data_IF_124417671118
#
_entry.id   IF_124417671118
#
_cell.length_a   1.000
_cell.length_b   1.000
_cell.length_c   1.000
_cell.angle_alpha   90.00
_cell.angle_beta   90.00
_cell.angle_gamma   90.00
#
_symmetry.space_group_name_H-M   'P 1'
#
loop_
_entity.id
_entity.type
_entity.pdbx_description
1 polymer ?
#
# COMPACT_ATOMS: atom_id res chain seq x y z
N UNK A 1 6.68 4.28 11.10
CA UNK A 1 5.57 3.98 10.00
C UNK A 1 6.47 3.82 9.20
N UNK A 2 5.79 3.66 8.14
CA UNK A 2 7.07 3.29 6.52
C UNK A 2 4.97 3.67 5.48
N UNK A 3 5.67 3.99 4.53
CA UNK A 3 5.13 4.31 3.11
C UNK A 3 4.81 2.63 2.57
N UNK A 4 3.26 2.10 2.96
CA UNK A 4 3.51 0.82 2.14
C UNK A 4 2.44 0.62 0.77
N UNK A 5 2.37 0.12 -0.23
CA UNK A 5 1.44 0.06 -1.10
C UNK A 5 1.00 -1.21 -1.10
N UNK A 6 -0.05 -1.27 -1.13
CA UNK A 6 -0.80 -2.52 -1.65
C UNK A 6 -1.40 -2.70 -3.22
N UNK A 7 -1.38 -3.83 -3.36
CA UNK A 7 -2.30 -4.12 -4.80
C UNK A 7 -3.54 -4.82 -4.52
N UNK A 8 -4.31 -4.32 -4.94
CA UNK A 8 -6.04 -5.31 -4.57
C UNK A 8 -6.61 -5.20 -5.94
N UNK A 9 -7.52 -6.38 -5.61
CA UNK A 9 -8.58 -6.66 -6.90
C UNK A 9 -9.38 -6.15 -7.44
N UNK A 10 -9.06 -5.80 -8.83
CA UNK A 10 -9.85 -5.23 -9.34
C UNK A 10 -11.16 -5.37 -9.67
N UNK A 11 -11.81 -6.76 -9.45
CA UNK A 11 -13.33 -7.05 -9.50
C UNK A 11 -14.73 -5.99 -9.01
N UNK A 12 -14.06 -5.24 -7.91
CA UNK A 12 -15.10 -4.57 -7.05
C UNK A 12 -14.54 -2.91 -7.36
N UNK A 13 -15.22 -1.81 -7.43
CA UNK A 13 -14.32 -0.34 -7.27
C UNK A 13 -14.33 0.23 -5.56
N UNK A 14 -14.58 -0.57 -4.37
CA UNK A 14 -14.87 0.04 -3.35
C UNK A 14 -14.29 -1.20 -2.18
N UNK A 15 -14.65 -2.32 -2.14
CA UNK A 15 -14.75 -3.51 -1.50
C UNK A 15 -12.81 -3.77 -0.93
N UNK A 16 -11.86 -4.19 -1.80
CA UNK A 16 -11.05 -4.06 -1.65
C UNK A 16 -10.13 -3.53 -0.77
N UNK A 17 -10.50 -1.99 -0.93
CA UNK A 17 -9.87 -0.75 -0.19
C UNK A 17 -10.74 -0.82 1.18
N UNK A 18 -11.90 -0.99 1.45
CA UNK A 18 -12.50 -1.21 2.40
C UNK A 18 -12.05 -2.13 2.97
N UNK A 19 -11.55 -3.46 2.68
CA UNK A 19 -11.28 -4.83 3.28
C UNK A 19 -10.27 -4.30 4.33
N UNK A 20 -8.75 -3.79 3.82
CA UNK A 20 -7.92 -3.65 4.19
C UNK A 20 -7.84 -2.32 5.44
N UNK A 21 -8.97 -0.84 5.35
CA UNK A 21 -9.05 -0.16 6.30
C UNK A 21 -10.09 -1.36 7.32
N UNK A 22 -10.83 -1.88 7.20
CA UNK A 22 -11.57 -2.83 8.43
C UNK A 22 -10.90 -3.77 8.90
N UNK A 23 -9.93 -4.38 8.05
CA UNK A 23 -9.11 -5.25 9.28
C UNK A 23 -7.65 -4.13 10.27
N UNK A 24 -7.79 -3.12 9.93
CA UNK A 24 -6.47 -2.37 10.62
C UNK A 24 -7.26 -1.39 11.50
N UNK A 25 -8.62 -1.17 11.01
CA UNK A 25 -9.76 -1.16 12.46
C UNK A 25 -9.74 -1.31 13.74
N UNK A 26 -9.75 -2.89 12.85
CA UNK A 26 -10.30 -4.58 14.09
C UNK A 26 -8.71 -4.34 14.75
N UNK A 27 -7.62 -4.23 14.00
CA UNK A 27 -6.25 -4.56 15.18
C UNK A 27 -6.20 -3.17 15.73
N UNK A 28 -6.94 -2.35 15.67
CA UNK A 28 -6.52 -1.02 16.29
C UNK A 28 -5.00 -0.69 15.58
N UNK A 29 -4.42 -0.58 14.42
CA UNK A 29 -3.22 -0.34 14.16
C UNK A 29 -3.69 1.31 13.09
N UNK A 30 -3.19 2.26 13.96
CA UNK A 30 -2.53 3.53 13.38
C UNK A 30 -2.52 3.79 11.60
N UNK A 31 -3.43 4.21 11.09
CA UNK A 31 -2.97 4.65 9.77
C UNK A 31 -3.45 5.67 9.23
N UNK A 32 -2.70 6.06 7.66
CA UNK A 32 -3.11 7.15 6.89
C UNK A 32 -3.11 6.61 5.34
N UNK A 33 -4.39 7.32 5.21
CA UNK A 33 -4.72 6.73 3.43
C UNK A 33 -3.77 8.12 2.90
N UNK A 34 -2.12 7.48 2.20
CA UNK A 34 -2.03 8.79 1.29
C UNK A 34 -2.34 8.35 -0.05
N UNK A 35 -2.74 7.57 -0.41
CA UNK A 35 -3.37 7.69 -1.92
C UNK A 35 -4.38 6.86 -2.98
N UNK A 36 -5.12 6.39 -3.46
CA UNK A 36 -6.17 5.38 -4.16
C UNK A 36 -6.11 6.05 -5.51
N UNK A 37 -5.31 4.55 -6.07
CA UNK A 37 -5.47 4.77 -7.58
C UNK A 37 -6.54 3.65 -7.47
N UNK A 38 -5.94 2.80 -9.00
CA UNK A 38 -7.28 1.98 -9.65
C UNK A 38 -7.34 0.44 -8.81
N UNK A 39 -5.91 -0.06 -8.50
CA UNK A 39 -5.55 -1.28 -8.10
C UNK A 39 -4.09 -1.15 -6.79
N UNK A 40 -4.32 0.64 -6.34
CA UNK A 40 -3.22 0.31 -5.55
C UNK A 40 -3.58 1.43 -4.72
N UNK A 41 -3.58 0.77 -3.36
CA UNK A 41 -3.89 1.86 -2.12
C UNK A 41 -2.50 2.06 -1.31
N UNK A 42 -2.24 3.11 -1.13
CA UNK A 42 -0.79 3.67 -0.84
C UNK A 42 -1.26 4.10 0.81
N UNK A 43 -0.67 3.51 2.05
CA UNK A 43 -0.53 3.55 2.98
C UNK A 43 0.58 4.28 3.65
N UNK A 44 0.40 5.20 4.92
CA UNK A 44 1.51 5.10 6.01
C UNK A 44 0.80 4.66 7.13
N UNK A 45 1.67 3.61 6.92
CA UNK A 45 0.96 2.50 8.65
C UNK A 45 2.52 1.91 9.25
N UNK A 46 2.71 1.44 10.60
CA UNK A 46 3.48 0.31 11.09
C UNK A 46 3.59 -0.73 10.17
N UNK A 47 4.61 -1.86 9.61
CA UNK A 47 4.93 -2.70 9.14
C UNK A 47 4.17 -3.67 9.24
N UNK A 48 4.39 -4.16 10.76
CA UNK A 48 3.45 -4.69 11.19
C UNK A 48 2.20 -4.85 11.04
N UNK A 49 1.61 -4.24 10.07
CA UNK A 49 0.19 -3.88 9.62
C UNK A 49 -0.18 -5.29 8.63
N UNK A 50 1.40 -5.80 7.64
CA UNK A 50 1.75 -6.17 6.62
C UNK A 50 1.08 -7.54 6.97
N UNK A 51 1.32 -8.12 8.37
CA UNK A 51 0.88 -8.82 8.53
C UNK A 51 -0.70 -9.83 9.13
N UNK A 52 -1.17 -9.06 9.16
CA UNK A 52 -2.69 -8.63 9.57
C UNK A 52 -3.56 -8.62 8.54
N UNK A 53 -2.96 -7.53 7.57
CA UNK A 53 -3.85 -7.62 5.90
C UNK A 53 -3.79 -8.94 5.27
N UNK A 54 -2.14 -9.60 5.47
CA UNK A 54 -1.89 -10.71 4.78
C UNK A 54 -3.08 -12.05 4.99
N UNK A 55 -3.28 -11.92 6.47
CA UNK A 55 -3.53 -13.26 6.89
C UNK A 55 -5.24 -12.88 6.56
N UNK A 56 -6.24 -11.90 6.51
CA UNK A 56 -7.20 -11.66 7.04
C UNK A 56 -7.73 -11.02 5.21
N UNK A 57 -7.34 -10.53 4.28
CA UNK A 57 -7.52 -10.35 2.97
C UNK A 57 -7.84 -11.10 1.93
N UNK A 58 -8.79 -10.89 1.40
CA UNK A 58 -9.53 -11.84 0.74
C UNK A 58 -9.06 -11.35 -1.19
N UNK A 59 -8.71 -9.90 -1.21
CA UNK A 59 -8.82 -8.91 -2.16
C UNK A 59 -7.49 -8.52 -2.82
N UNK A 60 -6.74 -8.44 -1.46
CA UNK A 60 -5.28 -7.98 -1.52
C UNK A 60 -3.89 -9.54 -2.27
N UNK A 61 -3.68 -8.23 -3.20
CA UNK A 61 -2.71 -9.61 -3.81
C UNK A 61 -1.60 -9.14 -3.37
N UNK A 62 -0.63 -8.18 -3.29
CA UNK A 62 0.58 -7.69 -2.60
C UNK A 62 0.54 -7.14 -1.82
N UNK A 63 1.46 -7.11 -0.21
CA UNK A 63 1.43 -5.92 0.19
C UNK A 63 2.97 -5.82 0.44
N UNK A 64 3.41 -4.68 0.20
CA UNK A 64 4.82 -4.38 0.07
C UNK A 64 4.97 -2.41 0.49
N UNK A 65 6.32 -2.49 1.06
CA UNK A 65 6.56 -1.44 1.04
C UNK A 65 7.49 -0.26 0.16
N UNK A 66 6.45 0.84 0.06
CA UNK A 66 7.14 1.35 -1.02
C UNK A 66 8.28 2.43 -0.30
N UNK A 67 9.32 1.94 -2.05
CA UNK A 67 10.43 2.55 -2.04
C UNK A 67 10.71 4.05 -2.18
N UNK A 68 9.83 4.49 -3.17
CA UNK A 68 9.37 5.64 -3.73
C UNK A 68 8.17 5.62 -4.96
N UNK A 69 7.77 6.72 -4.97
CA UNK A 69 7.24 7.29 -6.29
C UNK A 69 8.06 8.37 -7.02
N UNK A 70 7.12 8.34 -8.38
CA UNK A 70 7.84 8.95 -9.65
C UNK A 70 6.96 8.79 -10.91
N UNK A 71 7.31 10.11 -11.50
CA UNK A 71 6.80 9.66 -12.76
C UNK A 71 7.05 8.77 -13.62
N UNK A 72 6.33 8.23 -14.83
CA UNK A 72 7.30 7.23 -15.72
C UNK A 72 7.87 7.88 -16.79
N UNK A 73 9.05 8.70 -16.38
CA UNK A 73 10.18 8.56 -16.90
C UNK A 73 11.47 8.40 -16.75
N UNK A 74 11.61 8.02 -17.71
CA UNK A 74 12.90 6.81 -17.53
C UNK A 74 14.46 7.23 -16.53
N UNK A 75 14.35 9.09 -16.84
CA UNK A 75 15.33 9.75 -16.49
C UNK A 75 14.86 10.28 -14.57
N UNK A 76 13.60 10.33 -14.48
CA UNK A 76 12.95 10.46 -13.17
C UNK A 76 13.23 9.07 -12.34
N UNK A 77 13.15 8.14 -13.15
CA UNK A 77 12.92 6.67 -12.17
C UNK A 77 14.46 6.42 -11.74
N UNK A 78 15.46 6.64 -12.99
CA UNK A 78 16.95 6.33 -12.57
C UNK A 78 17.00 7.31 -11.31
N UNK A 79 17.02 9.12 -11.36
CA UNK A 79 17.15 9.76 -10.87
C UNK A 79 16.19 9.41 -9.06
N UNK A 80 15.20 9.16 -9.13
CA UNK A 80 14.99 8.90 -7.47
C UNK A 80 15.31 7.34 -7.25
N UNK A 81 15.33 6.46 -7.99
CA UNK A 81 15.88 5.18 -7.63
C UNK A 81 17.98 5.52 -7.13
N UNK A 82 18.49 6.39 -7.49
CA UNK A 82 19.55 6.60 -6.94
C UNK A 82 20.04 7.68 -5.39
N UNK A 83 19.23 8.23 -5.43
CA UNK A 83 18.66 8.79 -3.86
C UNK A 83 17.75 7.98 -3.38
N UNK A 84 17.28 6.79 -3.62
CA UNK A 84 16.50 5.58 -2.12
C UNK A 84 17.58 4.92 -2.02
N UNK A 85 17.44 5.09 -0.70
CA UNK A 85 18.40 4.30 0.32
C UNK A 85 17.59 2.82 0.80
N UNK A 86 18.05 2.01 0.22
CA UNK A 86 17.18 0.48 0.68
C UNK A 86 18.47 -0.52 1.49
#
# INVERSE_FOLDING_TARGET
MANLFFLVSGENKTLPYSEISAILYAEKIDFLIIEKLDQVLRLDAEISCIKEIYLRSAYTRICAVELFTCNADKKEIIDCLNKTNF
#
